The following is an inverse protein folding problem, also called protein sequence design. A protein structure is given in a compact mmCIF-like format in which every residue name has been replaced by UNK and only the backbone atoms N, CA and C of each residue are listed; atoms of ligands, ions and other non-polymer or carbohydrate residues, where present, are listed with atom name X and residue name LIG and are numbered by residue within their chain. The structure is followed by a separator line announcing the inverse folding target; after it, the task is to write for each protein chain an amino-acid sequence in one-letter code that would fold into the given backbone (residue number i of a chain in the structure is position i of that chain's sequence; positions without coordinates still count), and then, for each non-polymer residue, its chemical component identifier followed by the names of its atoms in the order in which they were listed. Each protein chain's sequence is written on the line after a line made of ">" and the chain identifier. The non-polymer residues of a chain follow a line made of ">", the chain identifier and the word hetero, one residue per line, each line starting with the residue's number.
data_IF_637848031289
#
_entry.id   IF_637848031289
#
_cell.length_a   1.000
_cell.length_b   1.000
_cell.length_c   1.000
_cell.angle_alpha   90.00
_cell.angle_beta   90.00
_cell.angle_gamma   90.00
#
_symmetry.space_group_name_H-M   'P 1'
#
loop_
_entity.id
_entity.type
_entity.pdbx_description
1 polymer ?
#
# COMPACT_ATOMS: atom_id res chain seq x y z
N UNK A 1 -17.16 34.09 -17.31
CA UNK A 1 -17.24 33.12 -17.16
C UNK A 1 -16.27 32.61 -15.71
N UNK A 2 -17.40 31.98 -14.56
CA UNK A 2 -16.41 31.98 -13.33
C UNK A 2 -16.31 30.29 -12.95
N UNK A 3 -15.15 30.04 -12.76
CA UNK A 3 -15.04 28.86 -12.39
C UNK A 3 -15.13 28.66 -11.64
N UNK A 4 -15.91 27.53 -10.69
CA UNK A 4 -16.16 26.80 -9.46
C UNK A 4 -15.54 26.15 -9.62
N UNK A 5 -14.63 25.93 -8.53
CA UNK A 5 -13.27 24.29 -7.75
C UNK A 5 -14.17 24.19 -6.90
N UNK A 6 -15.31 23.47 -7.34
CA UNK A 6 -16.24 23.03 -6.16
C UNK A 6 -14.94 21.87 -5.63
N UNK A 7 -14.34 22.07 -4.49
CA UNK A 7 -13.74 21.02 -3.37
C UNK A 7 -14.46 20.92 -2.56
N UNK A 8 -14.74 19.67 -2.32
CA UNK A 8 -15.98 19.26 -1.41
C UNK A 8 -15.32 19.06 -0.20
N UNK A 9 -15.45 19.40 0.51
CA UNK A 9 -15.60 19.62 2.10
C UNK A 9 -15.97 18.67 2.74
N UNK A 10 -15.22 17.31 3.02
CA UNK A 10 -15.92 16.66 3.76
C UNK A 10 -15.58 16.73 5.23
N UNK A 11 -16.89 17.40 6.27
CA UNK A 11 -16.71 17.61 7.38
C UNK A 11 -16.45 15.90 8.30
N UNK A 12 -15.07 15.91 9.32
CA UNK A 12 -15.24 14.14 9.37
C UNK A 12 -16.38 13.93 10.80
N UNK A 13 -16.69 12.66 10.04
CA UNK A 13 -17.71 12.69 10.78
C UNK A 13 -17.44 12.41 12.50
N UNK A 14 -18.60 12.98 13.32
CA UNK A 14 -18.49 13.44 14.52
C UNK A 14 -18.18 12.52 15.59
N UNK A 15 -18.69 11.23 15.50
CA UNK A 15 -18.24 9.85 16.02
C UNK A 15 -16.80 9.82 15.59
N UNK A 16 -15.74 10.46 14.73
CA UNK A 16 -14.49 10.01 14.72
C UNK A 16 -14.16 10.95 15.64
N UNK A 17 -14.42 12.15 15.56
CA UNK A 17 -13.74 13.46 15.97
C UNK A 17 -14.06 13.00 17.60
N UNK A 18 -14.97 12.34 18.22
CA UNK A 18 -15.50 12.04 19.56
C UNK A 18 -14.56 11.00 19.92
N UNK A 19 -13.95 10.11 19.15
CA UNK A 19 -12.91 9.07 19.52
C UNK A 19 -11.43 9.75 19.83
N UNK A 20 -11.42 11.14 19.56
CA UNK A 20 -10.12 11.45 19.88
C UNK A 20 -9.70 11.70 21.31
N UNK A 21 -8.80 11.51 22.65
CA UNK A 21 -9.14 11.69 23.81
C UNK A 21 -8.17 12.80 24.19
N UNK A 22 -7.55 13.10 23.38
CA UNK A 22 -6.88 14.39 23.43
C UNK A 22 -7.37 15.30 22.73
N UNK A 23 -8.09 16.96 23.38
CA UNK A 23 -8.32 17.95 22.85
C UNK A 23 -8.12 19.00 22.07
N UNK A 24 -6.66 18.72 21.95
CA UNK A 24 -5.82 19.52 20.47
C UNK A 24 -6.17 18.69 19.19
N UNK A 25 -6.10 17.35 19.33
CA UNK A 25 -6.20 16.58 18.36
C UNK A 25 -7.44 16.59 17.87
N UNK A 26 -8.70 16.42 18.58
CA UNK A 26 -10.28 16.85 18.48
C UNK A 26 -10.13 18.45 17.89
N UNK A 27 -9.96 19.47 18.40
CA UNK A 27 -10.37 20.69 17.65
C UNK A 27 -9.19 20.86 16.29
N UNK A 28 -8.38 20.14 16.22
CA UNK A 28 -7.54 19.85 15.12
C UNK A 28 -8.28 19.73 14.00
N UNK A 29 -8.64 18.47 14.30
CA UNK A 29 -9.70 17.43 13.58
C UNK A 29 -11.09 18.02 12.88
N UNK A 30 -11.62 19.10 14.15
CA UNK A 30 -12.62 19.93 13.77
C UNK A 30 -12.22 20.66 12.96
N UNK A 31 -11.41 21.80 12.56
CA UNK A 31 -11.01 22.31 12.13
C UNK A 31 -9.99 22.77 10.85
N UNK A 32 -9.58 21.58 10.80
CA UNK A 32 -8.73 21.19 9.43
C UNK A 32 -10.06 20.26 8.75
N UNK A 33 -10.37 21.46 7.33
CA UNK A 33 -11.25 20.56 6.65
C UNK A 33 -10.20 19.38 6.08
N UNK A 34 -10.38 18.50 6.57
CA UNK A 34 -9.49 17.34 6.42
C UNK A 34 -9.46 16.68 5.12
N UNK A 35 -8.49 17.34 4.81
CA UNK A 35 -8.33 16.56 3.04
C UNK A 35 -8.06 15.09 3.19
N UNK A 36 -9.49 14.80 2.90
CA UNK A 36 -9.42 13.08 3.07
C UNK A 36 -8.75 12.57 1.54
N UNK A 37 -7.61 11.92 2.18
CA UNK A 37 -6.44 11.67 1.23
C UNK A 37 -6.29 11.67 -0.13
N UNK A 38 -6.66 12.35 -0.79
CA UNK A 38 -7.12 12.48 -2.28
C UNK A 38 -8.19 10.79 -2.30
N UNK A 39 -9.15 10.30 -1.75
CA UNK A 39 -9.43 8.99 -1.73
C UNK A 39 -10.04 8.80 -2.86
N UNK A 40 -10.74 9.72 -3.76
CA UNK A 40 -11.08 10.04 -5.18
C UNK A 40 -10.43 8.91 -5.87
N UNK A 41 -10.71 7.61 -5.84
CA UNK A 41 -10.37 7.11 -6.98
C UNK A 41 -11.89 6.90 -7.80
N UNK A 42 -11.72 7.54 -9.13
CA UNK A 42 -12.68 7.81 -9.66
C UNK A 42 -12.97 7.14 -10.45
N UNK A 43 -14.43 6.53 -11.30
CA UNK A 43 -14.76 5.46 -11.96
C UNK A 43 -13.91 5.58 -13.35
N UNK A 44 -13.29 6.86 -13.87
CA UNK A 44 -12.31 6.72 -15.22
C UNK A 44 -11.13 6.16 -14.47
N UNK A 45 -10.64 6.19 -13.48
CA UNK A 45 -9.57 5.87 -13.00
C UNK A 45 -8.96 3.94 -13.09
N UNK A 46 -10.54 3.20 -12.48
CA UNK A 46 -10.77 2.09 -13.01
C UNK A 46 -10.82 1.42 -13.94
N UNK A 47 -9.56 0.06 -14.23
CA UNK A 47 -9.47 -0.48 -15.55
C UNK A 47 -11.03 -0.71 -16.46
N UNK A 48 -10.81 -0.73 -17.54
CA UNK A 48 -11.46 -1.49 -18.51
C UNK A 48 -11.72 -3.45 -18.40
N UNK A 49 -10.56 -4.01 -18.21
CA UNK A 49 -10.55 -5.00 -18.15
C UNK A 49 -9.34 -5.16 -16.84
N UNK A 50 -9.14 -6.81 -16.88
CA UNK A 50 -8.17 -7.03 -15.46
C UNK A 50 -7.66 -8.70 -15.94
N UNK A 51 -6.59 -8.96 -15.89
CA UNK A 51 -5.64 -10.01 -16.51
C UNK A 51 -6.36 -10.62 -15.85
N UNK A 52 -6.59 -12.26 -16.56
CA UNK A 52 -7.35 -13.50 -15.95
C UNK A 52 -8.90 -13.29 -15.76
N UNK A 53 -9.31 -12.20 -16.40
CA UNK A 53 -10.99 -12.67 -16.52
C UNK A 53 -11.13 -13.83 -17.33
N UNK A 54 -11.54 -14.85 -16.56
CA UNK A 54 -11.83 -16.32 -16.91
C UNK A 54 -10.84 -17.36 -16.51
N UNK A 55 -9.72 -17.48 -16.36
CA UNK A 55 -8.46 -17.78 -15.76
C UNK A 55 -8.17 -17.71 -14.86
N UNK A 56 -8.56 -18.39 -13.19
CA UNK A 56 -7.90 -18.45 -11.94
C UNK A 56 -6.77 -17.33 -11.94
N UNK A 57 -5.86 -16.21 -11.57
CA UNK A 57 -4.89 -15.76 -11.11
C UNK A 57 -4.36 -16.45 -9.65
N UNK A 58 -3.21 -17.19 -9.93
CA UNK A 58 -2.99 -18.05 -8.59
C UNK A 58 -2.24 -17.47 -7.81
N UNK A 59 -3.06 -16.58 -7.02
CA UNK A 59 -2.43 -15.63 -5.38
C UNK A 59 -2.06 -16.65 -4.04
N UNK A 60 -0.47 -16.06 -4.39
CA UNK A 60 0.05 -16.76 -2.83
C UNK A 60 -0.94 -16.24 -1.35
N UNK A 61 -1.03 -17.35 -1.04
CA UNK A 61 -1.46 -16.88 0.87
C UNK A 61 -0.29 -17.10 1.70
N UNK A 62 -0.30 -16.82 2.89
CA UNK A 62 0.35 -16.16 3.81
C UNK A 62 0.58 -17.72 4.28
N UNK A 63 0.07 -18.48 4.50
CA UNK A 63 0.77 -19.89 4.85
C UNK A 63 1.30 -20.50 3.78
N UNK A 64 1.29 -20.28 2.66
CA UNK A 64 1.81 -20.64 1.19
C UNK A 64 3.09 -20.23 0.58
N UNK A 65 2.98 -18.83 0.91
CA UNK A 65 4.00 -17.88 0.41
C UNK A 65 5.25 -17.03 1.29
N UNK A 66 4.57 -16.69 2.59
CA UNK A 66 5.30 -15.91 3.67
C UNK A 66 6.15 -17.48 4.55
N UNK A 67 7.10 -17.49 4.86
CA UNK A 67 7.59 -17.86 6.10
C UNK A 67 7.65 -17.10 7.49
N UNK A 68 7.62 -16.23 7.71
CA UNK A 68 7.14 -15.32 8.77
C UNK A 68 6.31 -14.48 8.55
N UNK A 69 5.08 -13.58 9.36
CA UNK A 69 4.37 -12.53 9.29
C UNK A 69 4.63 -11.93 11.01
N UNK A 70 4.86 -10.28 11.00
CA UNK A 70 5.02 -10.05 12.48
C UNK A 70 4.01 -8.72 12.28
N UNK A 71 2.73 -8.34 12.69
CA UNK A 71 2.05 -6.98 13.14
C UNK A 71 1.88 -6.65 14.12
N UNK A 72 2.42 -5.68 14.84
CA UNK A 72 2.69 -4.74 15.94
C UNK A 72 1.93 -3.49 15.96
N UNK A 73 1.28 -3.08 16.86
CA UNK A 73 0.96 -1.71 16.89
C UNK A 73 2.06 -0.92 17.95
N UNK A 74 3.24 -1.35 18.93
CA UNK A 74 3.81 -0.94 19.05
C UNK A 74 5.25 -1.27 18.76
N UNK A 75 6.46 -0.05 19.07
CA UNK A 75 7.72 -0.18 18.79
C UNK A 75 8.46 -1.31 19.34
N UNK A 76 8.99 -2.47 18.94
CA UNK A 76 9.97 -3.60 19.30
C UNK A 76 10.93 -3.09 20.56
N UNK A 77 11.05 -1.54 20.18
CA UNK A 77 12.75 -1.51 21.09
C UNK A 77 12.20 -0.37 22.07
N UNK A 78 10.78 0.82 21.69
CA UNK A 78 10.84 1.63 22.94
C UNK A 78 9.42 1.73 22.80
N UNK A 79 8.62 0.63 22.72
CA UNK A 79 6.83 -0.15 23.48
C UNK A 79 6.15 1.54 23.41
N UNK A 80 6.28 2.34 22.32
CA UNK A 80 5.28 3.55 21.95
C UNK A 80 4.63 2.83 21.38
N UNK A 81 3.34 3.28 21.77
CA UNK A 81 1.75 2.50 21.14
C UNK A 81 1.24 4.01 20.13
N UNK A 82 0.29 3.51 19.63
CA UNK A 82 -0.46 4.11 18.50
C UNK A 82 0.32 3.68 17.39
N UNK A 83 1.15 2.89 17.17
CA UNK A 83 1.67 2.77 15.57
C UNK A 83 0.97 1.23 14.91
N UNK A 84 1.51 1.56 14.07
CA UNK A 84 1.59 0.23 12.83
C UNK A 84 3.35 -0.43 12.53
N UNK A 85 3.35 -1.49 13.07
CA UNK A 85 4.80 -2.01 12.14
C UNK A 85 4.27 -3.47 11.65
N UNK A 86 4.50 -4.27 10.44
CA UNK A 86 4.63 -5.06 10.03
C UNK A 86 5.62 -5.57 9.28
N UNK A 87 6.49 -6.66 9.61
CA UNK A 87 7.39 -7.56 9.03
C UNK A 87 7.23 -8.66 8.26
N UNK A 88 7.10 -8.90 7.01
CA UNK A 88 6.52 -10.02 5.97
C UNK A 88 8.12 -10.20 5.59
N UNK A 89 8.31 -11.79 5.44
CA UNK A 89 9.12 -12.47 5.35
C UNK A 89 8.44 -13.89 4.20
N UNK A 90 9.01 -14.13 3.06
CA UNK A 90 9.15 -15.02 1.73
C UNK A 90 9.48 -16.15 1.86
N UNK A 91 8.82 -17.44 1.82
CA UNK A 91 9.64 -18.23 1.22
C UNK A 91 10.40 -17.71 0.18
N UNK A 92 11.75 -18.70 -0.27
CA UNK A 92 12.09 -18.30 -1.61
C UNK A 92 11.56 -18.51 -3.14
N UNK A 93 11.53 -17.19 -3.55
CA UNK A 93 10.38 -17.07 -4.93
C UNK A 93 11.69 -17.57 -5.79
N UNK A 94 10.83 -18.60 -6.36
CA UNK A 94 12.08 -19.50 -7.68
C UNK A 94 11.75 -19.22 -8.65
N UNK A 95 12.55 -18.86 -9.77
CA UNK A 95 12.79 -18.36 -10.78
C UNK A 95 12.75 -16.98 -11.27
N UNK A 96 12.39 -16.16 -10.39
CA UNK A 96 12.63 -14.65 -10.10
C UNK A 96 14.19 -13.87 -9.45
N UNK A 97 14.87 -13.11 -9.87
CA UNK A 97 15.98 -12.54 -9.37
C UNK A 97 16.18 -11.14 -9.34
N UNK A 98 16.79 -10.27 -9.02
CA UNK A 98 17.09 -8.91 -8.46
C UNK A 98 17.35 -8.18 -10.16
N UNK A 99 17.62 -8.56 -10.56
CA UNK A 99 17.76 -8.10 -11.79
C UNK A 99 15.99 -7.99 -12.48
N UNK A 100 15.32 -8.79 -12.51
CA UNK A 100 14.03 -9.02 -13.03
C UNK A 100 13.33 -7.73 -11.77
N UNK A 101 13.30 -8.33 -10.35
CA UNK A 101 12.91 -6.76 -9.83
C UNK A 101 13.13 -5.69 -10.03
N UNK A 102 14.33 -5.32 -10.08
CA UNK A 102 14.96 -3.92 -10.36
C UNK A 102 13.94 -3.03 -11.19
N UNK A 103 14.09 -3.96 -12.36
CA UNK A 103 13.23 -3.77 -13.77
C UNK A 103 11.82 -3.61 -14.04
N UNK A 104 11.51 -4.33 -13.05
CA UNK A 104 10.22 -4.41 -12.93
C UNK A 104 9.66 -3.02 -12.59
N UNK A 105 10.15 -2.52 -10.95
CA UNK A 105 10.13 -1.13 -10.49
C UNK A 105 10.69 -0.17 -11.55
N UNK A 106 11.24 -0.60 -12.30
CA UNK A 106 11.71 0.86 -13.38
C UNK A 106 10.34 0.93 -14.57
N UNK A 107 10.05 -0.18 -14.29
CA UNK A 107 9.34 -0.19 -15.75
C UNK A 107 7.68 -0.67 -15.11
N UNK A 108 7.26 -0.04 -13.82
CA UNK A 108 6.00 -0.64 -13.50
C UNK A 108 5.01 0.02 -14.09
N UNK A 109 5.05 1.33 -14.48
CA UNK A 109 4.24 2.58 -14.90
C UNK A 109 3.60 2.00 -16.76
N UNK A 110 4.57 1.25 -17.17
CA UNK A 110 4.39 0.81 -18.37
C UNK A 110 3.65 -0.31 -18.75
N UNK A 111 3.58 -0.86 -20.02
CA UNK A 111 2.20 -1.85 -20.40
C UNK A 111 3.35 -3.14 -20.23
N UNK A 112 2.41 -4.27 -20.33
CA UNK A 112 3.36 -6.03 -20.50
C UNK A 112 2.61 -6.57 -21.09
N UNK A 113 2.36 -7.80 -22.16
CA UNK A 113 2.21 -8.83 -22.42
C UNK A 113 1.62 -9.70 -21.20
N UNK A 114 0.24 -9.88 -20.81
CA UNK A 114 0.28 -11.10 -20.02
C UNK A 114 0.02 -12.34 -20.84
N UNK A 115 1.53 -13.03 -20.44
CA UNK A 115 1.64 -14.36 -21.27
C UNK A 115 0.17 -15.48 -21.23
N UNK A 116 -0.30 -15.54 -20.13
CA UNK A 116 -1.89 -16.72 -20.03
C UNK A 116 -2.58 -16.14 -21.01
N UNK A 117 -2.94 -14.68 -20.99
CA UNK A 117 -3.98 -14.46 -22.54
C UNK A 117 -3.68 -13.92 -23.54
N UNK A 118 -1.86 -13.41 -23.60
CA UNK A 118 -1.81 -12.92 -24.89
C UNK A 118 -1.92 -11.53 -24.82
N UNK A 119 -2.77 -10.72 -23.89
CA UNK A 119 -3.05 -9.43 -23.79
C UNK A 119 -2.01 -8.63 -23.19
N UNK A 120 -2.39 -7.41 -23.55
CA UNK A 120 -1.28 -6.14 -22.95
C UNK A 120 -2.45 -5.37 -21.88
N UNK A 121 -1.43 -5.30 -20.83
CA UNK A 121 -1.86 -4.55 -19.05
C UNK A 121 -1.01 -3.65 -18.54
N UNK A 122 -1.23 -2.40 -18.08
CA UNK A 122 -0.41 -2.33 -17.56
C UNK A 122 0.40 -2.98 -16.44
N UNK A 123 1.90 -3.27 -16.09
CA UNK A 123 2.27 -3.92 -15.44
C UNK A 123 2.01 -4.27 -14.17
N UNK A 124 1.65 -2.93 -13.44
CA UNK A 124 1.08 -2.52 -12.19
C UNK A 124 -0.28 -3.68 -12.36
N UNK A 125 -1.07 -3.49 -12.99
CA UNK A 125 -2.36 -4.28 -12.64
C UNK A 125 -1.66 -6.00 -13.07
N UNK A 126 -0.65 -6.28 -13.99
CA UNK A 126 -0.18 -7.78 -13.83
C UNK A 126 0.33 -7.85 -12.17
N UNK A 127 0.79 -7.27 -12.03
CA UNK A 127 1.41 -7.26 -10.38
C UNK A 127 0.10 -7.69 -9.04
N UNK A 128 -0.67 -6.89 -9.53
CA UNK A 128 -2.15 -7.49 -8.50
C UNK A 128 -3.04 -7.42 -9.45
N UNK A 129 -3.60 -8.27 -9.92
CA UNK A 129 -4.99 -8.05 -10.73
C UNK A 129 -5.98 -7.59 -10.09
N UNK A 130 -6.43 -7.80 -8.80
CA UNK A 130 -7.73 -7.41 -8.09
C UNK A 130 -7.36 -6.22 -7.33
N UNK A 131 -6.38 -5.54 -6.78
CA UNK A 131 -6.40 -4.59 -6.12
C UNK A 131 -5.74 -3.37 -6.14
N UNK A 132 -4.74 -3.72 -7.88
CA UNK A 132 -4.31 -2.72 -8.18
C UNK A 132 -5.10 -1.61 -9.37
N UNK A 133 -5.31 -0.53 -9.41
CA UNK A 133 -6.18 0.26 -10.20
C UNK A 133 -4.99 1.35 -10.98
N UNK A 134 -4.23 2.11 -10.96
CA UNK A 134 -3.68 2.82 -11.62
C UNK A 134 -1.87 3.15 -10.68
N UNK A 135 -0.84 3.07 -11.84
CA UNK A 135 0.75 3.99 -11.16
C UNK A 135 1.38 4.70 -11.86
N UNK A 136 1.46 5.91 -11.45
CA UNK A 136 2.13 7.18 -12.07
C UNK A 136 3.62 7.20 -11.66
N UNK A 137 4.58 7.64 -12.02
CA UNK A 137 5.75 7.42 -11.82
C UNK A 137 6.49 9.18 -12.20
N UNK A 138 6.61 9.66 -11.43
CA UNK A 138 7.19 10.88 -11.67
C UNK A 138 9.05 10.51 -11.65
N UNK A 139 9.87 10.47 -12.50
CA UNK A 139 11.17 10.16 -12.40
C UNK A 139 12.33 11.15 -12.01
N UNK A 140 13.03 10.52 -11.44
CA UNK A 140 14.63 11.76 -11.80
C UNK A 140 15.15 11.39 -12.56
N UNK A 141 15.90 12.22 -13.80
CA UNK A 141 16.68 12.11 -14.29
C UNK A 141 16.21 10.91 -15.66
N UNK A 142 14.98 10.62 -15.78
CA UNK A 142 14.50 9.25 -16.14
C UNK A 142 14.45 7.82 -15.69
N UNK A 143 14.86 7.98 -14.40
CA UNK A 143 15.14 6.75 -13.66
C UNK A 143 14.27 6.75 -12.46
N UNK A 144 13.69 5.64 -12.14
CA UNK A 144 13.34 5.61 -10.78
C UNK A 144 14.37 5.76 -9.77
N UNK A 145 14.59 6.68 -9.41
CA UNK A 145 15.86 6.81 -8.17
C UNK A 145 15.42 7.81 -6.54
N UNK A 146 16.09 7.49 -6.04
CA UNK A 146 16.14 8.81 -4.58
C UNK A 146 15.31 10.01 -5.35
N UNK A 147 14.02 10.14 -4.34
CA UNK A 147 13.47 11.57 -4.91
C UNK A 147 12.46 11.33 -5.84
N UNK A 148 12.56 10.29 -6.62
CA UNK A 148 11.33 10.34 -7.43
C UNK A 148 10.18 9.92 -6.64
N UNK A 149 8.73 10.48 -7.49
CA UNK A 149 7.39 10.24 -6.90
C UNK A 149 7.05 9.15 -7.39
N UNK A 150 6.35 8.48 -6.57
CA UNK A 150 5.39 7.19 -6.82
C UNK A 150 4.18 7.75 -6.45
N UNK A 151 2.50 7.44 -7.44
CA UNK A 151 1.30 7.69 -7.23
C UNK A 151 0.97 5.63 -7.31
N UNK A 152 0.84 5.00 -6.23
CA UNK A 152 -0.41 3.84 -6.08
C UNK A 152 -1.12 3.74 -5.44
N UNK A 153 -2.40 3.50 -6.81
CA UNK A 153 -3.84 4.29 -6.94
C UNK A 153 -4.28 2.01 -6.38
N UNK A 154 -4.94 2.08 -5.60
CA UNK A 154 -5.11 0.65 -5.65
C UNK A 154 -6.40 0.24 -4.36
N UNK A 155 -7.22 -0.55 -4.52
CA UNK A 155 -8.50 -1.29 -3.41
C UNK A 155 -8.23 -2.27 -3.12
N UNK A 156 -7.39 -2.40 -1.64
CA UNK A 156 -6.59 -3.42 -1.27
C UNK A 156 -7.93 -4.14 -0.77
N UNK A 157 -7.53 -5.34 -0.90
CA UNK A 157 -8.22 -6.91 -0.15
C UNK A 157 -9.80 -6.94 -1.45
N UNK A 158 -9.64 -5.71 -2.84
CA UNK A 158 -11.45 -5.60 -3.27
C UNK A 158 -12.19 -7.38 -3.10
N UNK A 159 -13.26 -7.63 -2.74
CA UNK A 159 -13.93 -8.69 -2.55
C UNK A 159 -13.55 -9.72 -2.02
N UNK A 160 -12.24 -9.86 -0.76
CA UNK A 160 -11.79 -10.58 -0.08
C UNK A 160 -12.90 -10.83 1.44
N UNK A 161 -13.09 -11.73 1.89
CA UNK A 161 -13.70 -12.33 3.09
C UNK A 161 -12.77 -12.20 4.50
N UNK A 162 -13.47 -11.17 5.22
CA UNK A 162 -12.36 -11.05 6.84
C UNK A 162 -13.68 -10.70 7.79
N UNK A 163 -12.87 -11.16 8.85
CA UNK A 163 -13.73 -10.71 10.26
C UNK A 163 -12.75 -9.37 10.49
N UNK A 164 -13.83 -8.46 10.24
CA UNK A 164 -13.50 -7.00 10.86
C UNK A 164 -13.16 -6.90 12.37
N UNK A 165 -13.55 -7.37 13.42
CA UNK A 165 -13.59 -7.70 14.34
C UNK A 165 -12.42 -8.13 14.95
N UNK A 166 -11.84 -8.96 14.38
CA UNK A 166 -10.38 -9.82 14.35
C UNK A 166 -9.58 -9.09 14.18
N UNK A 167 -8.41 -8.96 15.09
CA UNK A 167 -7.19 -8.33 15.21
C UNK A 167 -5.94 -9.26 15.20
N UNK A 168 -6.60 -10.66 14.82
CA UNK A 168 -5.37 -11.80 15.29
C UNK A 168 -5.56 -12.91 13.93
N UNK A 169 -6.55 -12.73 13.43
CA UNK A 169 -7.06 -14.08 12.30
C UNK A 169 -6.85 -13.06 10.71
N UNK A 170 -5.81 -13.92 10.22
CA UNK A 170 -5.76 -13.15 8.56
C UNK A 170 -6.82 -13.24 7.97
N UNK A 171 -6.25 -12.39 7.48
CA UNK A 171 -7.49 -12.17 6.10
C UNK A 171 -7.58 -13.16 4.97
N UNK A 172 -8.34 -13.68 4.45
CA UNK A 172 -8.43 -14.74 3.38
C UNK A 172 -9.33 -14.10 1.90
N UNK A 173 -8.89 -14.09 0.84
CA UNK A 173 -9.46 -14.08 -0.58
C UNK A 173 -10.04 -15.25 -0.94
N UNK A 174 -11.35 -15.32 -1.59
CA UNK A 174 -11.54 -16.80 -2.23
C UNK A 174 -11.17 -16.50 -3.73
N UNK A 175 -10.55 -17.78 -4.46
CA UNK A 175 -10.06 -18.01 -5.42
C UNK A 175 -10.86 -17.14 -6.57
N UNK A 176 -11.64 -17.14 -6.31
CA UNK A 176 -12.55 -16.18 -7.79
C UNK A 176 -12.82 -14.91 -7.23
N UNK A 177 -12.37 -14.09 -6.50
CA UNK A 177 -12.10 -12.63 -6.01
C UNK A 177 -11.84 -11.73 -7.41
N UNK A 178 -12.45 -11.15 -7.48
CA UNK A 178 -12.37 -10.15 -8.04
C UNK A 178 -12.07 -8.80 -7.80
N UNK A 179 -11.12 -8.22 -8.62
CA UNK A 179 -10.78 -6.67 -8.75
C UNK A 179 -11.98 -5.81 -9.45
N UNK A 180 -12.53 -4.47 -9.31
CA UNK A 180 -13.50 -3.83 -9.40
C UNK A 180 -12.83 -2.59 -11.16
N UNK A 181 -13.83 -2.70 -12.19
CA UNK A 181 -13.55 -2.23 -13.38
C UNK A 181 -14.56 -1.12 -13.46
N UNK A 182 -14.29 -0.42 -14.46
CA UNK A 182 -15.04 0.83 -15.08
C UNK A 182 -16.81 0.59 -14.77
N UNK A 183 -16.60 -0.64 -15.64
CA UNK A 183 -18.20 -0.70 -15.83
C UNK A 183 -19.12 -1.35 -14.56
N UNK A 184 -18.24 -1.87 -13.18
CA UNK A 184 -19.15 -1.54 -12.03
C UNK A 184 -19.59 -0.44 -11.02
N UNK A 185 -20.89 -0.66 -10.88
CA UNK A 185 -21.56 0.18 -10.02
C UNK A 185 -21.19 1.05 -9.28
N UNK A 186 -20.84 2.43 -9.06
CA UNK A 186 -19.81 2.97 -8.01
C UNK A 186 -20.52 2.61 -6.58
N UNK A 187 -21.74 2.34 -6.19
CA UNK A 187 -21.85 2.19 -4.74
C UNK A 187 -21.56 0.49 -4.09
N UNK A 188 -21.11 -0.22 -5.58
CA UNK A 188 -20.02 -1.76 -5.05
C UNK A 188 -19.18 -0.98 -4.63
N UNK A 189 -18.59 -0.31 -4.79
CA UNK A 189 -16.95 -0.23 -4.99
C UNK A 189 -16.62 1.42 -3.93
N UNK A 190 -17.37 2.13 -3.45
CA UNK A 190 -17.12 3.68 -3.46
C UNK A 190 -17.42 3.54 -1.87
N UNK A 191 -17.18 2.72 -0.96
CA UNK A 191 -17.19 2.64 0.33
C UNK A 191 -16.02 1.58 0.83
N UNK A 192 -15.53 0.76 -0.15
CA UNK A 192 -14.11 0.14 -0.25
C UNK A 192 -13.14 0.76 0.41
N UNK A 193 -12.00 0.11 1.12
CA UNK A 193 -10.84 1.01 0.90
C UNK A 193 -9.87 0.95 0.22
N UNK A 194 -9.70 2.20 0.20
CA UNK A 194 -8.69 2.80 -1.25
C UNK A 194 -8.24 3.57 -0.95
N UNK A 195 -6.55 3.45 -1.47
CA UNK A 195 -5.46 4.43 -1.52
C UNK A 195 -5.23 5.12 -2.51
N UNK A 196 -5.05 6.14 -2.80
CA UNK A 196 -4.20 7.29 -4.22
C UNK A 196 -3.12 7.76 -3.22
N UNK A 197 -1.86 7.17 -2.84
CA UNK A 197 -1.15 7.69 -2.38
C UNK A 197 0.00 8.13 -3.09
N UNK A 198 0.60 9.35 -2.66
CA UNK A 198 1.60 9.87 -3.64
C UNK A 198 2.99 9.79 -2.32
N UNK A 199 4.39 8.62 -2.97
CA UNK A 199 5.57 8.67 -2.09
C UNK A 199 6.52 8.75 -2.52
N UNK A 200 7.22 9.30 -1.74
CA UNK A 200 8.56 9.71 -2.48
C UNK A 200 9.96 8.47 -2.10
N UNK A 201 10.41 8.04 -3.10
CA UNK A 201 11.43 7.18 -3.10
C UNK A 201 13.34 7.78 -2.30
N UNK A 202 12.74 6.99 -1.21
CA UNK A 202 14.36 7.43 -0.42
C UNK A 202 15.39 6.51 -0.83
N UNK A 203 15.51 5.31 -1.11
CA UNK A 203 16.40 4.62 -1.87
C UNK A 203 15.88 3.49 -2.86
N UNK A 204 16.48 3.46 -4.04
CA UNK A 204 16.30 2.51 -4.68
C UNK A 204 17.37 1.36 -5.35
N UNK A 205 18.12 0.17 -5.24
CA UNK A 205 18.92 -0.12 -5.80
C UNK A 205 18.54 -1.76 -6.24
N UNK A 206 20.11 -2.68 -6.45
CA UNK A 206 19.53 -4.43 -6.82
C UNK A 206 19.28 -4.77 -5.60
N UNK A 207 19.26 -4.14 -4.73
CA UNK A 207 18.55 -5.00 -3.51
C UNK A 207 17.19 -4.79 -2.74
N UNK A 208 16.63 -4.14 -3.30
CA UNK A 208 15.59 -3.22 -2.62
C UNK A 208 15.19 -2.14 -3.18
N UNK A 209 14.15 -1.69 -2.66
CA UNK A 209 13.59 -0.35 -2.86
C UNK A 209 12.73 0.05 -1.28
N UNK A 210 12.90 1.23 -1.06
CA UNK A 210 12.02 2.09 -0.01
C UNK A 210 11.96 3.62 -0.50
N UNK A 211 10.16 3.39 -0.18
CA UNK A 211 9.27 5.22 -0.54
C UNK A 211 8.79 5.04 0.61
N UNK A 212 8.13 6.79 0.95
CA UNK A 212 7.53 7.19 2.54
C UNK A 212 6.37 7.73 1.93
N UNK A 213 5.47 8.34 2.58
CA UNK A 213 4.66 9.30 2.33
C UNK A 213 5.04 10.14 3.36
N UNK A 214 4.91 11.29 2.55
CA UNK A 214 5.48 12.63 3.95
C UNK A 214 4.33 13.42 3.39
N UNK A 215 4.10 14.10 4.66
CA UNK A 215 2.93 14.55 5.15
C UNK A 215 3.50 16.38 5.90
N UNK A 216 2.74 17.68 4.99
CA UNK A 216 2.83 18.69 5.76
C UNK A 216 1.84 19.26 6.32
N UNK A 217 1.69 19.43 7.68
CA UNK A 217 0.67 19.86 8.32
C UNK A 217 1.07 20.57 10.16
N UNK A 218 -0.06 21.42 10.01
CA UNK A 218 0.85 22.41 11.38
C UNK A 218 0.84 21.49 12.46
N UNK A 219 -0.25 20.35 12.46
CA UNK A 219 0.01 19.78 13.67
C UNK A 219 1.34 18.88 13.82
N UNK A 220 2.03 18.41 12.51
CA UNK A 220 3.20 18.04 12.60
C UNK A 220 3.97 18.44 12.96
N UNK A 221 4.27 20.15 13.06
CA UNK A 221 5.42 21.39 13.23
C UNK A 221 5.54 21.55 11.60
N UNK A 222 6.38 22.48 11.46
CA UNK A 222 6.51 23.66 10.52
C UNK A 222 7.48 23.04 9.09
N UNK A 223 7.93 21.43 9.80
CA UNK A 223 8.65 20.70 8.22
C UNK A 223 7.74 19.93 8.14
N UNK A 224 7.76 18.95 6.74
CA UNK A 224 7.38 18.08 6.06
C UNK A 224 7.81 16.61 7.09
N UNK A 225 6.48 15.83 7.69
CA UNK A 225 7.37 14.51 8.29
C UNK A 225 7.00 13.42 7.91
N UNK A 226 7.65 12.47 7.66
CA UNK A 226 7.44 10.94 6.97
C UNK A 226 6.54 10.35 8.20
N UNK A 227 5.18 9.72 7.93
CA UNK A 227 4.35 9.25 8.15
C UNK A 227 4.23 7.93 7.97
N UNK A 228 4.27 7.50 6.50
CA UNK A 228 4.43 6.12 6.40
C UNK A 228 5.63 5.86 5.39
N UNK A 229 5.89 4.33 5.59
CA UNK A 229 7.04 4.04 5.00
C UNK A 229 7.35 2.44 4.36
N UNK A 230 7.01 2.24 3.59
CA UNK A 230 6.99 0.82 2.96
C UNK A 230 8.58 0.58 2.34
N UNK A 231 9.49 -0.70 2.50
CA UNK A 231 10.40 -1.07 2.51
C UNK A 231 10.39 -2.50 1.73
N UNK A 232 11.17 -2.79 0.61
CA UNK A 232 11.08 -3.95 0.40
C UNK A 232 12.63 -4.50 -0.24
N UNK A 233 13.17 -5.42 0.77
CA UNK A 233 14.16 -6.01 0.48
C UNK A 233 14.57 -7.59 0.36
N UNK A 234 15.11 -7.44 -0.94
CA UNK A 234 15.88 -9.06 -1.43
C UNK A 234 17.20 -9.05 -1.75
N UNK A 235 17.29 -10.91 -1.69
CA UNK A 235 19.06 -11.20 -2.30
C UNK A 235 18.75 -12.57 -2.85
N UNK A 236 19.60 -12.53 -3.82
CA UNK A 236 19.39 -13.69 -5.10
C UNK A 236 20.13 -14.67 -3.67
N UNK A 237 19.41 -16.06 -4.56
CA UNK A 237 20.53 -17.22 -3.95
C UNK A 237 21.30 -17.55 -4.61
N UNK A 238 23.06 -18.08 -4.36
CA UNK A 238 23.79 -18.45 -5.18
C UNK A 238 23.78 -18.78 -6.21
N UNK A 239 22.66 -19.44 -6.59
CA UNK A 239 22.99 -19.52 -8.09
C UNK A 239 22.40 -18.15 -9.12
N UNK A 240 21.77 -17.17 -8.62
CA UNK A 240 20.98 -16.44 -9.14
C UNK A 240 19.86 -16.87 -9.95
N UNK A 241 18.82 -17.99 -9.09
CA UNK A 241 17.46 -18.42 -9.78
C UNK A 241 16.45 -18.17 -9.29
N UNK A 242 16.65 -17.38 -8.07
CA UNK A 242 15.41 -17.27 -7.11
C UNK A 242 16.13 -15.99 -6.03
N UNK A 243 14.97 -15.55 -5.51
CA UNK A 243 15.09 -14.74 -4.64
C UNK A 243 14.81 -15.50 -3.42
N UNK A 244 16.13 -15.31 -2.24
CA UNK A 244 16.01 -16.33 -0.65
C UNK A 244 15.62 -15.39 0.35
N UNK A 245 16.03 -13.91 0.04
CA UNK A 245 15.62 -13.10 1.58
C UNK A 245 14.48 -12.02 1.05
N UNK A 246 13.45 -11.66 0.17
CA UNK A 246 12.33 -10.82 -0.14
C UNK A 246 12.00 -11.17 1.72
N UNK A 247 11.94 -9.40 1.91
CA UNK A 247 11.11 -9.18 2.76
C UNK A 247 10.25 -7.81 2.58
N UNK A 248 9.58 -7.56 3.22
CA UNK A 248 8.50 -6.60 2.82
C UNK A 248 8.11 -6.17 4.65
N UNK A 249 8.50 -4.62 5.23
CA UNK A 249 8.07 -3.91 6.01
C UNK A 249 7.49 -2.32 5.67
N UNK A 250 6.39 -2.72 6.73
CA UNK A 250 5.57 -1.29 6.64
C UNK A 250 5.61 -0.75 8.10
N UNK A 251 5.65 0.85 8.02
CA UNK A 251 5.73 1.58 9.08
C UNK A 251 4.38 2.88 8.95
N UNK A 252 3.35 2.86 10.17
CA UNK A 252 2.82 3.48 9.54
C UNK A 252 2.49 4.44 11.14
N UNK A 253 2.76 5.59 10.98
CA UNK A 253 2.80 6.46 12.48
C UNK A 253 4.04 7.34 12.41
N UNK A 254 3.99 8.55 13.20
CA UNK A 254 4.88 9.50 13.25
C UNK A 254 6.46 9.14 13.19
N UNK A 255 7.36 9.73 12.01
CA UNK A 255 8.46 9.45 12.39
C UNK A 255 9.13 10.34 12.65
N UNK A 256 10.53 10.06 13.67
CA UNK A 256 11.84 10.61 13.96
C UNK A 256 11.76 11.78 13.12
N UNK A 257 12.56 12.79 13.88
CA UNK A 257 13.00 14.07 12.72
C UNK A 257 14.34 13.33 11.74
N UNK A 258 14.29 13.22 10.19
CA UNK A 258 15.71 12.54 9.44
C UNK A 258 15.38 11.26 9.49
N UNK A 259 14.14 10.77 10.08
CA UNK A 259 14.08 9.18 9.31
C UNK A 259 13.23 8.64 9.03
N UNK A 260 13.52 7.33 8.46
CA UNK A 260 12.37 6.89 7.64
C UNK A 260 11.59 5.32 8.60
N UNK A 261 12.36 5.06 9.53
CA UNK A 261 12.03 3.60 10.09
C UNK A 261 11.64 3.46 11.90
N UNK A 262 12.13 4.82 12.16
CA UNK A 262 12.11 4.63 13.81
C UNK A 262 11.18 5.98 13.82
N UNK A 263 10.20 5.37 14.89
CA UNK A 263 9.24 6.26 15.24
C UNK A 263 9.80 7.13 16.27
N UNK A 264 8.75 8.21 16.21
CA UNK A 264 8.42 9.42 17.29
C UNK A 264 7.75 8.68 18.21
N UNK A 265 8.93 8.88 20.02
CA UNK A 265 8.80 7.91 20.88
C UNK A 265 8.22 9.42 22.03
N UNK A 266 8.08 10.49 21.79
CA UNK A 266 7.35 11.37 22.61
C UNK A 266 5.60 11.26 22.98
N UNK A 267 5.04 11.81 24.05
CA UNK A 267 3.56 11.64 24.13
C UNK A 267 2.90 12.27 22.95
N UNK A 268 3.05 13.78 22.30
CA UNK A 268 2.79 13.91 21.28
C UNK A 268 2.58 12.57 20.29
N UNK A 269 3.11 11.85 19.50
CA UNK A 269 2.70 11.02 18.96
C UNK A 269 2.12 10.19 19.04
N UNK A 270 1.87 9.76 20.02
CA UNK A 270 0.89 8.75 20.74
C UNK A 270 -0.60 9.43 20.07
N UNK A 271 -0.52 10.54 20.26
CA UNK A 271 -2.34 11.68 19.87
C UNK A 271 -2.03 11.82 18.38
N UNK A 272 -1.36 11.91 17.87
CA UNK A 272 -0.98 11.68 16.60
C UNK A 272 -0.84 10.33 15.34
N UNK A 273 -0.25 10.18 15.95
CA UNK A 273 -0.42 8.75 15.63
C UNK A 273 -1.64 7.90 15.17
N UNK A 274 -3.03 8.09 16.04
CA UNK A 274 -4.09 7.69 15.90
C UNK A 274 -5.10 8.93 14.91
N UNK A 275 -4.49 10.05 14.60
CA UNK A 275 -4.52 10.76 13.15
C UNK A 275 -3.75 10.24 12.36
N UNK A 276 -2.65 10.21 12.13
CA UNK A 276 -1.90 9.43 10.55
C UNK A 276 -2.54 7.91 10.71
N UNK A 277 -2.83 7.11 11.44
CA UNK A 277 -3.69 6.01 11.02
C UNK A 277 -5.17 6.34 10.17
N UNK A 278 -5.68 7.27 10.92
CA UNK A 278 -7.31 7.45 10.57
C UNK A 278 -7.43 7.77 8.55
N UNK A 279 -5.50 9.29 8.52
CA UNK A 279 -5.51 9.54 7.40
C UNK A 279 -4.90 8.25 6.30
N UNK A 280 -4.28 7.82 6.82
CA UNK A 280 -3.72 6.64 6.11
C UNK A 280 -5.22 5.44 5.78
N UNK A 281 -5.89 5.16 6.80
CA UNK A 281 -6.98 4.35 6.39
C UNK A 281 -7.87 4.99 5.34
N UNK A 282 -8.11 6.31 5.00
CA UNK A 282 -9.16 7.06 4.18
C UNK A 282 -10.27 7.19 4.61
N UNK A 283 -10.66 6.70 6.04
CA UNK A 283 -11.80 6.76 6.79
C UNK A 283 -12.73 5.66 6.33
N UNK A 284 -12.56 4.73 5.66
CA UNK A 284 -13.45 3.66 5.45
C UNK A 284 -14.11 3.21 5.96
N UNK A 285 -15.81 2.38 5.93
CA UNK A 285 -16.44 2.00 7.18
C UNK A 285 -15.80 0.39 7.08
N UNK A 286 -14.58 -0.46 6.01
CA UNK A 286 -14.90 -1.46 5.92
C UNK A 286 -13.53 -1.89 6.76
N UNK A 287 -12.61 -0.83 7.66
CA UNK A 287 -11.70 -0.70 8.51
C UNK A 287 -12.47 -0.73 9.73
N UNK A 288 -12.54 -1.61 10.95
CA UNK A 288 -13.12 -1.08 12.23
C UNK A 288 -12.00 -0.03 12.90
N UNK A 289 -12.90 1.14 13.21
CA UNK A 289 -12.00 2.29 13.52
C UNK A 289 -11.50 1.46 15.10
N UNK A 290 -10.38 1.85 14.77
CA UNK A 290 -9.60 1.68 15.88
C UNK A 290 -8.42 -0.18 15.96
N UNK A 291 -9.02 -0.63 15.05
CA UNK A 291 -8.43 -2.11 14.56
C UNK A 291 -7.03 -1.66 13.61
N UNK A 292 -6.15 -0.99 14.05
CA UNK A 292 -4.45 -0.77 13.35
C UNK A 292 -4.21 -2.41 13.08
N UNK A 293 -3.88 -3.13 13.99
CA UNK A 293 -3.25 -4.60 13.36
C UNK A 293 -4.11 -5.27 12.12
N UNK A 294 -5.35 -5.31 12.62
CA UNK A 294 -5.90 -5.62 10.69
C UNK A 294 -5.96 -5.20 9.41
N UNK A 295 -5.20 -3.36 9.28
CA UNK A 295 -4.71 -2.99 8.78
C UNK A 295 -3.22 -3.63 8.16
N UNK A 296 -2.73 -3.98 9.43
CA UNK A 296 -1.22 -4.64 9.05
C UNK A 296 -1.10 -6.07 8.35
N UNK A 297 -2.83 -7.19 8.93
CA UNK A 297 -2.90 -8.06 8.09
C UNK A 297 -3.41 -8.01 6.73
N UNK A 298 -4.21 -6.97 6.90
CA UNK A 298 -4.32 -7.06 5.12
C UNK A 298 -3.80 -6.33 4.25
N UNK A 299 -2.53 -5.43 4.80
CA UNK A 299 -1.28 -5.33 4.02
C UNK A 299 -0.29 -6.60 3.81
N UNK A 300 -0.09 -7.27 5.08
CA UNK A 300 0.04 -8.36 4.78
C UNK A 300 -0.01 -9.42 3.93
N UNK A 301 -1.27 -9.62 3.52
CA UNK A 301 -1.83 -10.43 2.57
C UNK A 301 -1.91 -9.55 1.34
N UNK A 302 -1.82 -8.43 1.23
CA UNK A 302 -1.91 -7.56 -0.17
C UNK A 302 -0.14 -8.27 -0.70
N UNK A 303 0.33 -7.81 0.14
CA UNK A 303 1.97 -7.94 -0.21
C UNK A 303 2.65 -9.22 -0.23
N UNK A 304 1.94 -10.54 0.17
CA UNK A 304 2.13 -11.60 -0.17
C UNK A 304 1.34 -12.21 -1.47
N UNK A 305 0.23 -11.92 -1.82
CA UNK A 305 -0.25 -11.72 -2.77
C UNK A 305 0.30 -11.58 -4.41
N UNK A 306 0.97 -9.84 -4.50
CA UNK A 306 1.59 -9.08 -4.66
C UNK A 306 3.04 -10.19 -5.37
N UNK A 307 4.01 -9.99 -4.30
CA UNK A 307 5.40 -10.88 -4.78
C UNK A 307 5.27 -12.23 -4.61
N UNK A 308 4.81 -12.79 -4.24
CA UNK A 308 4.41 -14.38 -4.42
C UNK A 308 3.96 -14.58 -5.20
N UNK A 309 3.57 -13.49 -6.72
CA UNK A 309 2.98 -14.03 -7.37
C UNK A 309 3.40 -13.91 -8.17
N UNK A 310 5.27 -12.88 -8.61
CA UNK A 310 6.04 -12.75 -9.30
C UNK A 310 6.31 -14.04 -10.07
N UNK A 311 6.44 -15.20 -9.72
CA UNK A 311 6.87 -16.18 -10.11
C UNK A 311 6.21 -16.81 -11.22
N UNK A 312 4.94 -16.15 -11.04
CA UNK A 312 3.60 -16.51 -12.11
C UNK A 312 3.77 -15.88 -13.70
N UNK A 313 4.23 -14.56 -13.53
CA UNK A 313 4.09 -13.79 -14.61
C UNK A 313 5.55 -12.90 -15.06
N UNK A 314 6.21 -12.49 -13.80
CA UNK A 314 7.12 -11.82 -13.78
C UNK A 314 8.69 -12.07 -14.79
N UNK A 315 8.76 -13.58 -14.96
CA UNK A 315 10.24 -14.05 -16.03
C UNK A 315 9.94 -14.04 -17.10
N UNK A 316 8.21 -14.73 -17.50
CA UNK A 316 7.68 -14.41 -18.71
C UNK A 316 7.48 -13.16 -19.58
N UNK A 317 7.48 -11.93 -19.09
CA UNK A 317 6.85 -10.58 -19.15
C UNK A 317 8.41 -9.94 -19.56
N UNK A 318 9.64 -10.26 -18.42
CA UNK A 318 11.13 -10.22 -18.36
C UNK A 318 11.62 -10.38 -19.88
N UNK A 319 11.71 -11.82 -19.65
CA UNK A 319 12.03 -12.33 -21.29
C UNK A 319 11.43 -11.78 -22.64
N UNK A 320 10.46 -11.31 -22.41
CA UNK A 320 9.59 -11.16 -24.01
C UNK A 320 10.04 -9.71 -24.53
N UNK A 321 10.75 -8.87 -23.38
CA UNK A 321 11.72 -7.85 -23.87
C UNK A 321 12.87 -8.17 -23.86
N UNK A 322 13.70 -8.96 -24.34
CA UNK A 322 14.88 -9.34 -24.72
C UNK A 322 14.82 -9.92 -26.58
#
# INVERSE_FOLDING_TARGET
>A
MCCFALHSQVQADESIVASFSDPLVKAWVQSAAVPTAATGISVSELPVARPGQGKPYSFCTLGSCATRVRVTNKDPLTNTTGMLYMDLRYKPIVGVNSTMMTWMFENMANNATYAPTNETFPMYLIFHPRDHVVHEVQKVNGTVSRGAHLTWCEMILSNCIYNKNSALEPWVCPPNAKGFIRSDKESSWAKKYKTKEKMVVNWFRSTGIEFSRIEASPLLGPKPRVVATTRHTWRDSAAGTALVGMRTQLWIGLMDINTTTKFNTSDFANSVNEFIKFQVMGGTSDLPTQNVTALGWMNALHFVEEYGGTKTWLPAVWRARK
#
